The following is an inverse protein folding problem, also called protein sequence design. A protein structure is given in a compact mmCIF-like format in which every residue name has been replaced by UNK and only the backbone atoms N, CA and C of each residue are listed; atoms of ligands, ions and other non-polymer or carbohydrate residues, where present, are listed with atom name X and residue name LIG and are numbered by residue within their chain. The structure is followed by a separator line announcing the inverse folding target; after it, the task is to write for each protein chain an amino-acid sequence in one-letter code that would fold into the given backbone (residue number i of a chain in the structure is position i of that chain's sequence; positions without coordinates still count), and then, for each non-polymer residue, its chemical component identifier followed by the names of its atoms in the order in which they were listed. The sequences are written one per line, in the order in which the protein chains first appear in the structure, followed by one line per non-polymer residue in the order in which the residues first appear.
data_IF_122952411548
#
_entry.id   IF_122952411548
#
_cell.length_a   1.000
_cell.length_b   1.000
_cell.length_c   1.000
_cell.angle_alpha   90.00
_cell.angle_beta   90.00
_cell.angle_gamma   90.00
#
_symmetry.space_group_name_H-M   'P 1'
#
loop_
_entity.id
_entity.type
_entity.pdbx_description
1 polymer ?
#
# COMPACT_ATOMS: atom_id res chain seq x y z
N UNK A 1 -2.56 6.73 -20.36
CA UNK A 1 -2.81 8.25 -21.07
C UNK A 1 -2.87 8.05 -22.33
N UNK A 2 -2.00 7.33 -23.32
CA UNK A 2 -2.51 7.54 -25.04
C UNK A 2 -3.73 7.48 -25.54
N UNK A 3 -4.71 6.48 -24.17
CA UNK A 3 -6.94 6.77 -24.61
C UNK A 3 -7.02 7.39 -23.89
N UNK A 4 -6.87 8.58 -23.35
CA UNK A 4 -7.51 9.82 -22.20
C UNK A 4 -7.83 10.81 -23.50
N UNK A 5 -9.08 11.36 -23.18
CA UNK A 5 -8.99 12.56 -24.00
C UNK A 5 -7.86 14.09 -23.73
N UNK A 6 -8.41 14.74 -25.27
CA UNK A 6 -7.55 15.63 -25.41
C UNK A 6 -7.52 16.97 -24.27
N UNK A 7 -8.35 16.88 -23.11
CA UNK A 7 -8.96 17.39 -22.18
C UNK A 7 -7.80 17.24 -21.04
N UNK A 8 -7.79 15.72 -20.52
CA UNK A 8 -6.82 15.71 -19.66
C UNK A 8 -5.24 15.92 -19.55
N UNK A 9 -5.17 16.74 -21.00
CA UNK A 9 -3.61 17.13 -21.25
C UNK A 9 -2.64 16.35 -21.14
N UNK A 10 -2.55 15.19 -21.13
CA UNK A 10 -1.40 14.21 -21.32
C UNK A 10 -1.62 13.32 -19.61
N UNK A 11 -2.43 13.68 -19.02
CA UNK A 11 -2.98 12.64 -17.82
C UNK A 11 -3.41 11.37 -18.41
N UNK A 12 -3.51 10.52 -17.61
CA UNK A 12 -4.21 9.52 -17.78
C UNK A 12 -4.79 8.85 -16.29
N UNK A 13 -5.17 7.50 -16.35
CA UNK A 13 -5.83 6.93 -15.19
C UNK A 13 -6.83 7.44 -14.56
N UNK A 14 -7.73 8.50 -15.01
CA UNK A 14 -8.48 9.29 -14.04
C UNK A 14 -9.71 7.84 -13.28
N UNK A 15 -8.99 8.52 -11.56
CA UNK A 15 -9.39 7.54 -10.59
C UNK A 15 -11.13 8.23 -10.56
N UNK A 16 -12.16 7.71 -10.50
CA UNK A 16 -13.61 7.42 -10.37
C UNK A 16 -13.94 7.07 -8.89
N UNK A 17 -12.89 6.88 -7.83
CA UNK A 17 -13.08 6.21 -6.30
C UNK A 17 -13.21 7.53 -5.49
N UNK A 18 -13.61 7.56 -4.69
CA UNK A 18 -13.35 8.94 -4.33
C UNK A 18 -13.54 9.77 -4.72
N UNK A 19 -12.40 10.61 -4.16
CA UNK A 19 -11.64 12.07 -4.52
C UNK A 19 -11.19 11.86 -5.42
N UNK A 20 -10.54 10.67 -6.10
CA UNK A 20 -9.76 10.17 -7.18
C UNK A 20 -8.39 10.56 -6.82
N UNK A 21 -7.98 10.66 -5.57
CA UNK A 21 -6.20 10.90 -5.45
C UNK A 21 -6.38 11.46 -3.84
N UNK A 22 -4.97 11.62 -2.97
CA UNK A 22 -4.46 11.19 -1.60
C UNK A 22 -4.91 9.57 -1.11
N UNK A 23 -6.27 9.78 0.19
CA UNK A 23 -6.10 8.49 0.59
C UNK A 23 -7.51 7.78 -0.13
N UNK A 24 -7.54 7.70 -1.27
CA UNK A 24 -8.51 7.13 -2.44
C UNK A 24 -7.42 6.70 -3.94
N UNK A 25 -6.55 7.58 -3.79
CA UNK A 25 -5.08 6.82 -4.18
C UNK A 25 -5.57 5.55 -5.32
N UNK A 26 -5.80 5.11 -6.66
CA UNK A 26 -5.46 3.58 -6.78
C UNK A 26 -4.26 3.93 -7.71
N UNK A 27 -3.70 2.67 -8.09
CA UNK A 27 -2.68 2.64 -8.69
C UNK A 27 -2.42 1.32 -9.25
N UNK A 28 -2.08 0.12 -8.27
CA UNK A 28 -1.60 -1.25 -8.83
C UNK A 28 -3.04 -1.93 -8.52
N UNK A 29 -4.01 -1.46 -7.56
CA UNK A 29 -4.70 -2.20 -6.61
C UNK A 29 -4.50 -3.10 -5.44
N UNK A 30 -3.18 -2.54 -5.15
CA UNK A 30 -2.65 -3.45 -3.65
C UNK A 30 -2.43 -2.25 -2.93
N UNK A 31 -2.65 -2.19 -1.89
CA UNK A 31 -2.17 -0.99 -1.21
C UNK A 31 -1.67 -1.23 0.23
N UNK A 32 -1.11 -0.04 0.82
CA UNK A 32 -0.38 -0.61 1.94
C UNK A 32 1.08 0.21 1.84
N UNK A 33 2.34 0.14 3.25
CA UNK A 33 3.52 0.25 2.86
C UNK A 33 4.48 -0.68 3.79
N UNK A 34 5.31 -1.07 2.90
CA UNK A 34 6.08 -1.80 3.24
C UNK A 34 6.87 -1.38 5.03
N UNK A 35 7.28 -0.31 5.26
CA UNK A 35 7.95 0.34 6.68
C UNK A 35 7.80 1.24 7.30
N UNK A 36 8.09 1.38 7.99
CA UNK A 36 7.45 2.25 9.36
C UNK A 36 7.52 3.95 9.01
N UNK A 37 8.79 4.28 8.10
CA UNK A 37 9.27 5.07 8.16
C UNK A 37 9.13 5.31 6.87
N UNK A 38 8.06 5.37 5.72
CA UNK A 38 8.02 5.15 4.41
C UNK A 38 8.97 6.21 3.76
N UNK A 39 8.95 7.37 4.03
CA UNK A 39 9.65 8.69 3.75
C UNK A 39 11.43 8.81 4.39
N UNK A 40 11.86 7.81 4.87
CA UNK A 40 13.56 7.82 5.33
C UNK A 40 13.80 6.23 5.55
N UNK A 41 15.12 6.61 4.62
CA UNK A 41 15.83 5.17 5.03
C UNK A 41 16.06 4.53 5.89
N UNK A 42 15.93 3.19 6.01
CA UNK A 42 16.27 2.17 7.22
C UNK A 42 16.14 0.61 6.49
N UNK A 43 16.81 -0.27 6.97
CA UNK A 43 16.53 -1.80 6.80
C UNK A 43 15.12 -2.08 7.40
N UNK A 44 14.24 -1.31 7.83
CA UNK A 44 13.09 -1.90 8.14
C UNK A 44 12.41 -2.83 6.86
N UNK A 45 12.46 -2.41 5.76
CA UNK A 45 11.95 -3.68 4.87
C UNK A 45 12.27 -5.04 5.02
N UNK A 46 13.75 -5.03 5.61
CA UNK A 46 14.33 -6.40 5.63
C UNK A 46 14.14 -7.43 6.97
N UNK A 47 13.92 -6.20 7.98
CA UNK A 47 13.53 -6.36 9.12
C UNK A 47 11.89 -6.90 9.28
N UNK A 48 11.13 -6.40 8.87
CA UNK A 48 9.41 -6.65 8.65
C UNK A 48 9.82 -7.97 8.21
N UNK A 49 10.18 -7.71 7.07
CA UNK A 49 10.42 -9.17 6.10
C UNK A 49 10.46 -10.69 6.86
N UNK A 50 11.76 -11.02 7.71
CA UNK A 50 11.94 -11.98 8.25
C UNK A 50 11.81 -11.89 9.51
N UNK A 51 11.10 -11.16 9.88
CA UNK A 51 10.88 -11.02 11.81
C UNK A 51 9.00 -10.97 11.87
N UNK A 52 8.45 -10.99 11.06
CA UNK A 52 7.42 -11.59 11.11
C UNK A 52 6.84 -12.71 10.50
N UNK A 53 5.77 -13.09 10.36
CA UNK A 53 5.20 -14.09 9.77
C UNK A 53 3.80 -13.49 8.83
N UNK A 54 3.67 -14.42 7.63
CA UNK A 54 2.61 -13.65 6.87
C UNK A 54 1.65 -13.99 6.80
N UNK A 55 -0.05 -13.65 6.68
CA UNK A 55 -0.58 -14.15 6.21
C UNK A 55 -1.68 -13.76 4.80
N UNK A 56 -1.84 -14.06 3.72
CA UNK A 56 -2.60 -13.96 2.91
C UNK A 56 -4.13 -13.17 2.95
N UNK A 57 -4.12 -11.76 2.41
CA UNK A 57 -5.13 -11.03 2.46
C UNK A 57 -5.86 -10.68 1.30
N UNK A 58 -6.34 -9.86 1.03
CA UNK A 58 -7.12 -9.19 -0.39
C UNK A 58 -6.95 -7.37 0.36
N UNK A 59 -6.65 -6.90 -0.52
CA UNK A 59 -6.49 -5.06 -1.01
C UNK A 59 -8.38 -5.12 -0.70
N UNK A 60 -8.08 -3.47 -0.27
CA UNK A 60 -9.21 -2.85 -0.67
C UNK A 60 -10.17 -2.66 -1.95
N UNK A 61 -9.16 -3.25 -3.17
CA UNK A 61 -9.53 -3.43 -4.36
C UNK A 61 -9.85 -4.75 -5.05
N UNK A 62 -9.62 -5.58 -3.19
CA UNK A 62 -9.59 -7.52 -4.03
C UNK A 62 -8.16 -7.81 -4.30
N UNK A 63 -7.13 -7.52 -4.11
CA UNK A 63 -6.21 -7.90 -5.11
C UNK A 63 -5.12 -8.65 -3.54
N UNK A 64 -4.12 -9.62 -3.97
CA UNK A 64 -3.84 -10.51 -2.91
C UNK A 64 -2.74 -9.97 -2.46
N UNK A 65 -2.55 -9.57 -1.55
CA UNK A 65 -2.05 -8.79 -0.71
C UNK A 65 -1.55 -9.99 1.04
N UNK A 66 -0.31 -9.53 1.41
CA UNK A 66 0.01 -9.97 3.04
C UNK A 66 -0.15 -9.11 4.14
N UNK A 67 -0.22 -9.91 5.36
CA UNK A 67 0.13 -8.90 6.66
C UNK A 67 0.39 -9.63 7.33
N UNK A 68 0.82 -8.73 8.82
CA UNK A 68 1.44 -9.87 9.47
C UNK A 68 0.14 -10.94 10.08
N UNK A 69 0.75 -11.90 10.78
CA UNK A 69 -0.82 -12.77 11.03
C UNK A 69 -1.05 -12.18 12.87
N UNK A 70 -1.94 -12.80 12.88
CA UNK A 70 -2.44 -12.38 14.42
C UNK A 70 -2.57 -10.82 14.85
N UNK A 71 -2.46 -10.03 13.53
CA UNK A 71 -2.59 -8.69 13.97
C UNK A 71 -1.79 -8.26 14.44
N UNK A 72 -0.55 -8.74 14.60
CA UNK A 72 0.52 -8.26 14.79
C UNK A 72 1.11 -6.85 13.86
N UNK A 73 1.86 -5.87 14.64
CA UNK A 73 2.16 -4.27 13.69
C UNK A 73 1.10 -3.63 13.54
N UNK A 74 -0.43 -3.92 13.60
CA UNK A 74 -1.91 -3.58 13.04
C UNK A 74 -1.87 -2.03 13.34
N UNK A 75 -0.83 -1.53 13.86
CA UNK A 75 -0.53 0.35 14.08
C UNK A 75 0.92 1.12 14.07
N UNK A 76 1.66 -0.20 12.92
CA UNK A 76 3.11 0.24 13.52
C UNK A 76 3.11 1.27 12.24
N UNK A 77 2.50 1.02 10.86
CA UNK A 77 3.34 2.25 9.68
C UNK A 77 2.06 3.61 9.87
N UNK A 78 2.36 4.97 9.76
CA UNK A 78 1.21 6.05 9.72
C UNK A 78 0.81 5.60 8.26
N UNK A 79 -0.84 6.18 8.30
CA UNK A 79 -1.71 6.05 6.85
C UNK A 79 -0.70 7.87 6.60
N UNK A 80 -0.82 7.93 5.27
CA UNK A 80 -0.10 8.29 4.14
C UNK A 80 -1.11 10.37 4.08
N UNK A 81 -1.45 10.12 4.20
CA UNK A 81 -2.83 11.29 4.44
C UNK A 81 -3.70 11.88 5.55
N UNK A 82 -3.97 10.40 6.48
CA UNK A 82 -5.14 10.83 7.52
C UNK A 82 -4.15 11.24 8.86
N UNK A 83 -3.92 12.16 9.67
CA UNK A 83 -3.69 12.20 10.89
C UNK A 83 -4.13 11.42 11.98
N UNK A 84 -3.07 11.06 12.91
CA UNK A 84 -3.06 10.11 13.64
C UNK A 84 -4.07 8.45 13.13
N UNK A 85 -3.94 8.19 12.00
CA UNK A 85 -4.48 7.18 11.10
C UNK A 85 -2.94 6.04 11.22
N UNK A 86 -3.06 4.71 11.23
CA UNK A 86 -2.12 3.51 11.41
C UNK A 86 -2.92 2.82 10.84
N UNK A 87 -1.57 1.91 10.40
CA UNK A 87 -1.38 0.71 9.60
C UNK A 87 -0.78 -0.51 9.91
N UNK A 88 -1.27 -2.01 9.73
CA UNK A 88 -0.26 -2.68 9.32
C UNK A 88 0.64 -2.39 8.41
N UNK A 89 2.47 -3.17 8.49
CA UNK A 89 2.92 -2.78 7.38
C UNK A 89 2.51 -3.88 6.67
N UNK A 90 2.52 -4.43 4.98
CA UNK A 90 2.45 -5.24 4.09
C UNK A 90 3.59 -5.45 3.25
N UNK A 91 3.15 -6.88 2.95
CA UNK A 91 3.99 -7.42 1.51
C UNK A 91 3.48 -7.88 0.10
N UNK A 92 4.03 -8.02 -0.39
CA UNK A 92 3.82 -8.32 -1.79
C UNK A 92 4.26 -9.84 -2.12
N UNK A 93 3.37 -10.79 -2.51
CA UNK A 93 3.92 -11.94 -3.10
C UNK A 93 5.17 -12.04 -3.60
N UNK A 94 5.41 -11.12 -4.55
CA UNK A 94 6.81 -10.81 -4.99
C UNK A 94 8.30 -10.79 -3.79
N UNK A 95 7.45 -10.04 -2.80
CA UNK A 95 8.35 -10.26 -1.86
C UNK A 95 8.90 -10.92 -0.70
N UNK A 96 7.36 -11.56 -0.80
CA UNK A 96 7.56 -13.30 -0.03
C UNK A 96 8.16 -14.48 -0.70
N UNK A 97 8.76 -13.96 -1.98
CA UNK A 97 8.82 -15.19 -2.92
C UNK A 97 10.20 -15.69 -2.40
N UNK A 98 10.83 -14.48 -1.97
CA UNK A 98 12.27 -14.91 -1.32
C UNK A 98 12.31 -15.81 -0.25
#
# INVERSE_FOLDING_TARGET
PAAAGIEEQGLGWKNKCGKGHSEDTITSGLEGAWTVTPTRWSINYLQNLFNFEWEKTKSPAGATQWIPVNGQASSLVPDAHIKNKRHAPIMFTTDIAY
#
